data_IF_772739064948
#
_entry.id   IF_772739064948
#
_cell.length_a   1.000
_cell.length_b   1.000
_cell.length_c   1.000
_cell.angle_alpha   90.00
_cell.angle_beta   90.00
_cell.angle_gamma   90.00
#
_symmetry.space_group_name_H-M   'P 1'
#
loop_
_entity.id
_entity.type
_entity.pdbx_description
1 polymer ?
#
# COMPACT_ATOMS: atom_id res chain seq x y z
N UNK A 1 44.96 20.76 40.25
CA UNK A 1 43.87 21.34 39.17
C UNK A 1 42.72 20.15 38.57
N UNK A 2 41.70 20.59 38.70
CA UNK A 2 40.75 19.79 38.15
C UNK A 2 39.65 20.04 36.88
N UNK A 3 40.18 19.30 35.95
CA UNK A 3 39.41 19.77 34.47
C UNK A 3 38.28 19.02 34.48
N UNK A 4 36.96 20.32 34.47
CA UNK A 4 35.65 19.31 34.65
C UNK A 4 35.62 19.22 32.68
N UNK A 5 35.07 18.00 32.40
CA UNK A 5 34.22 17.84 31.45
C UNK A 5 33.40 18.21 31.16
N UNK A 6 32.75 18.52 29.46
CA UNK A 6 31.53 19.44 29.71
C UNK A 6 30.52 18.36 29.98
N UNK A 7 29.28 18.65 30.39
CA UNK A 7 28.45 17.70 31.24
C UNK A 7 27.71 17.81 29.71
N UNK A 8 27.07 16.38 29.43
CA UNK A 8 26.08 16.61 28.49
C UNK A 8 25.08 17.30 28.77
N UNK A 9 24.26 17.75 28.05
CA UNK A 9 22.78 18.68 28.04
C UNK A 9 21.93 17.57 28.70
N UNK A 10 21.59 17.65 30.01
CA UNK A 10 21.16 17.09 30.99
C UNK A 10 19.54 16.63 30.61
N UNK A 11 19.32 15.40 30.54
CA UNK A 11 17.54 14.76 29.98
C UNK A 11 16.60 14.90 30.67
N UNK A 12 17.05 16.10 31.99
CA UNK A 12 16.15 16.39 32.74
C UNK A 12 15.32 17.99 32.42
N UNK A 13 16.00 18.17 31.16
CA UNK A 13 15.60 19.64 30.61
C UNK A 13 14.26 19.46 29.20
N UNK A 14 14.45 18.17 29.44
CA UNK A 14 13.01 17.95 28.54
C UNK A 14 11.79 18.83 28.93
N UNK A 15 10.61 19.82 28.81
CA UNK A 15 9.51 19.97 29.74
C UNK A 15 8.33 18.93 30.01
N UNK A 16 8.10 18.19 30.94
CA UNK A 16 7.16 17.56 31.28
C UNK A 16 6.30 17.56 30.37
N UNK A 17 5.79 16.60 29.27
CA UNK A 17 5.20 16.59 28.23
C UNK A 17 3.67 16.35 28.78
N UNK A 18 2.78 17.79 28.91
CA UNK A 18 1.73 18.12 29.57
C UNK A 18 0.67 16.79 29.03
N UNK A 19 -0.12 16.42 29.95
CA UNK A 19 -1.56 15.84 29.71
C UNK A 19 -2.12 16.06 28.74
N UNK A 20 -2.79 17.22 28.47
CA UNK A 20 -2.90 17.69 27.63
C UNK A 20 -2.22 18.37 26.03
N UNK A 21 -1.09 18.09 25.77
CA UNK A 21 -0.29 18.47 25.11
C UNK A 21 -0.37 16.74 24.04
N UNK A 22 -0.42 15.48 24.75
CA UNK A 22 -0.92 14.50 24.33
C UNK A 22 -1.92 14.33 24.03
N UNK A 23 -3.00 14.91 24.73
CA UNK A 23 -4.58 14.49 24.19
C UNK A 23 -4.94 15.85 23.28
N UNK A 24 -4.57 16.70 22.80
CA UNK A 24 -4.42 17.30 21.48
C UNK A 24 -3.67 16.97 20.85
N UNK A 25 -2.23 16.19 20.48
CA UNK A 25 -1.79 15.44 19.51
C UNK A 25 -2.72 13.93 19.13
N UNK A 26 -3.08 13.72 19.75
CA UNK A 26 -3.74 12.42 20.04
C UNK A 26 -5.36 12.65 19.05
N UNK A 27 -6.15 13.62 19.45
CA UNK A 27 -7.62 14.05 18.76
C UNK A 27 -7.13 14.34 17.35
N UNK A 28 -6.10 15.42 16.99
CA UNK A 28 -5.56 15.89 15.69
C UNK A 28 -5.33 14.61 15.07
N UNK A 29 -4.59 13.87 15.35
CA UNK A 29 -4.20 12.74 14.87
C UNK A 29 -5.75 11.96 14.45
N UNK A 30 -6.34 11.58 15.31
CA UNK A 30 -7.44 10.61 15.47
C UNK A 30 -8.38 11.69 13.71
N UNK A 31 -8.65 12.83 14.31
CA UNK A 31 -9.23 13.38 12.87
C UNK A 31 -8.52 13.32 11.85
N UNK A 32 -7.44 13.73 11.92
CA UNK A 32 -6.95 13.80 10.57
C UNK A 32 -6.76 12.30 10.01
N UNK A 33 -6.69 11.34 10.52
CA UNK A 33 -6.95 9.78 9.67
C UNK A 33 -8.66 9.52 9.51
N UNK A 34 -9.32 10.14 10.56
CA UNK A 34 -10.58 9.72 10.02
C UNK A 34 -11.08 10.47 8.85
N UNK A 35 -10.86 12.14 8.82
CA UNK A 35 -11.06 12.67 7.50
C UNK A 35 -10.49 11.87 6.41
N UNK A 36 -8.93 11.72 6.26
CA UNK A 36 -8.87 10.74 5.24
C UNK A 36 -9.37 9.28 4.96
N UNK A 37 -9.60 8.77 6.16
CA UNK A 37 -10.21 7.61 5.84
C UNK A 37 -11.72 8.13 5.08
N UNK A 38 -12.60 8.70 5.59
CA UNK A 38 -13.61 8.73 5.35
C UNK A 38 -13.26 9.79 3.54
N UNK A 39 -12.51 10.75 3.36
CA UNK A 39 -12.28 11.16 2.06
C UNK A 39 -11.75 9.66 0.90
N UNK A 40 -10.74 9.20 1.62
CA UNK A 40 -10.99 7.77 0.66
C UNK A 40 -11.71 7.34 0.36
N UNK A 41 -12.96 6.30 1.36
CA UNK A 41 -13.81 6.01 1.13
C UNK A 41 -14.88 6.74 0.47
N UNK A 42 -15.36 7.82 0.54
CA UNK A 42 -16.27 8.73 -0.76
C UNK A 42 -15.44 8.41 -1.58
N UNK A 43 -14.52 9.21 -1.79
CA UNK A 43 -13.36 8.60 -3.23
C UNK A 43 -13.67 7.02 -3.93
N UNK A 44 -13.59 6.22 -3.35
CA UNK A 44 -13.56 4.90 -3.56
C UNK A 44 -15.29 4.89 -3.77
N UNK A 45 -15.92 4.99 -3.10
CA UNK A 45 -17.30 4.95 -3.56
C UNK A 45 -17.77 6.16 -5.12
N UNK A 46 -17.68 7.31 -5.09
CA UNK A 46 -18.20 7.42 -6.24
C UNK A 46 -17.08 7.24 -7.58
N UNK A 47 -15.80 6.71 -7.38
CA UNK A 47 -15.19 6.35 -8.27
C UNK A 47 -16.13 5.20 -8.98
N UNK A 48 -16.51 4.44 -7.69
CA UNK A 48 -17.05 2.77 -8.12
C UNK A 48 -18.38 3.30 -8.70
N UNK A 49 -19.05 4.08 -8.51
CA UNK A 49 -20.21 4.86 -9.07
C UNK A 49 -20.22 5.22 -10.74
N UNK A 50 -19.12 6.26 -10.60
CA UNK A 50 -19.12 6.76 -11.61
C UNK A 50 -18.31 5.37 -12.49
N UNK A 51 -17.55 4.88 -12.06
CA UNK A 51 -16.89 3.84 -13.54
C UNK A 51 -17.87 2.99 -13.67
N UNK A 52 -19.21 2.70 -12.58
CA UNK A 52 -20.13 1.48 -13.24
C UNK A 52 -20.84 2.25 -14.27
N UNK A 53 -20.85 3.42 -14.31
CA UNK A 53 -21.84 4.23 -15.45
C UNK A 53 -21.19 4.07 -16.69
N UNK A 54 -19.50 4.00 -16.62
CA UNK A 54 -18.74 4.47 -17.45
C UNK A 54 -18.14 3.30 -18.46
N UNK A 55 -17.99 1.96 -17.73
CA UNK A 55 -17.83 0.87 -17.77
C UNK A 55 -18.57 -0.30 -18.02
N UNK A 56 -19.01 -1.32 -19.30
CA UNK A 56 -20.16 -1.68 -18.99
C UNK A 56 -19.92 -2.98 -17.82
N UNK A 57 -20.82 -2.99 -17.22
CA UNK A 57 -21.23 -4.06 -16.24
C UNK A 57 -20.07 -5.41 -15.99
N UNK A 58 -19.93 -6.10 -17.56
CA UNK A 58 -18.60 -6.50 -17.36
C UNK A 58 -16.91 -6.45 -17.03
N UNK A 59 -16.78 -5.10 -17.67
CA UNK A 59 -15.49 -4.70 -17.37
C UNK A 59 -15.47 -4.57 -15.82
N UNK A 60 -16.44 -4.07 -15.16
CA UNK A 60 -16.08 -3.80 -14.21
C UNK A 60 -16.07 -5.07 -13.23
N UNK A 61 -16.62 -6.23 -13.33
CA UNK A 61 -16.76 -7.18 -12.79
C UNK A 61 -15.52 -7.68 -12.88
N UNK A 62 -15.14 -7.99 -14.24
CA UNK A 62 -13.40 -8.67 -14.93
C UNK A 62 -12.42 -8.12 -13.51
N UNK A 63 -12.49 -6.75 -13.38
CA UNK A 63 -11.69 -5.64 -12.97
C UNK A 63 -11.66 -6.23 -10.84
N UNK A 64 -12.86 -6.15 -10.66
CA UNK A 64 -13.59 -6.37 -9.70
C UNK A 64 -12.80 -7.60 -8.78
N UNK A 65 -13.00 -8.98 -9.79
CA UNK A 65 -12.44 -10.45 -9.51
C UNK A 65 -10.88 -9.94 -9.43
N UNK A 66 -10.08 -9.59 -10.43
CA UNK A 66 -8.78 -9.41 -10.33
C UNK A 66 -7.87 -8.77 -9.54
N UNK A 67 -8.81 -7.92 -9.19
CA UNK A 67 -8.29 -6.92 -8.04
C UNK A 67 -8.33 -7.62 -6.74
N UNK A 68 -9.64 -8.42 -6.50
CA UNK A 68 -9.44 -9.53 -5.45
C UNK A 68 -8.85 -10.19 -5.17
N UNK A 69 -8.22 -11.43 -6.66
CA UNK A 69 -7.28 -12.32 -6.67
C UNK A 69 -5.79 -11.09 -6.27
N UNK A 70 -5.58 -10.48 -6.82
CA UNK A 70 -4.11 -10.05 -6.51
C UNK A 70 -4.07 -9.50 -4.61
N UNK A 71 -5.49 -8.87 -3.97
CA UNK A 71 -5.32 -8.08 -3.05
C UNK A 71 -5.93 -9.00 -2.20
N UNK A 72 -6.21 -10.33 -2.27
CA UNK A 72 -5.96 -11.80 -1.53
C UNK A 72 -4.18 -12.08 -2.12
N UNK A 73 -3.86 -12.34 -2.34
CA UNK A 73 -2.13 -12.28 -2.67
C UNK A 73 -1.44 -11.24 -1.78
N UNK A 74 -1.70 -10.29 -1.65
CA UNK A 74 -1.10 -9.15 -1.14
C UNK A 74 -1.01 -9.66 0.41
N UNK A 75 -2.58 -9.88 0.72
CA UNK A 75 -2.55 -10.11 2.15
C UNK A 75 -2.12 -11.44 2.75
N UNK A 76 -2.09 -12.36 1.61
CA UNK A 76 -0.99 -13.70 2.29
C UNK A 76 0.25 -13.96 2.26
N UNK A 77 0.69 -12.68 1.16
CA UNK A 77 1.93 -12.22 1.22
C UNK A 77 2.65 -11.32 2.53
N UNK A 78 1.86 -10.57 3.60
CA UNK A 78 1.67 -9.97 4.23
C UNK A 78 1.41 -10.55 5.71
N UNK A 79 1.03 -11.86 6.06
CA UNK A 79 0.37 -12.80 6.95
C UNK A 79 1.74 -13.29 7.07
N UNK A 80 2.30 -13.31 8.27
CA UNK A 80 3.19 -14.19 9.26
C UNK A 80 4.48 -12.77 9.26
N UNK A 81 4.77 -12.18 8.27
CA UNK A 81 5.82 -11.27 8.38
C UNK A 81 5.89 -9.92 9.05
N UNK A 82 5.22 -9.01 8.97
CA UNK A 82 4.60 -8.11 9.76
C UNK A 82 4.09 -8.34 11.16
N UNK A 83 3.90 -9.51 12.02
CA UNK A 83 3.39 -9.69 12.96
C UNK A 83 4.88 -10.13 13.57
N UNK A 84 5.52 -10.79 13.11
CA UNK A 84 7.40 -11.00 13.76
C UNK A 84 8.05 -10.28 13.51
N UNK A 85 8.25 -8.77 12.58
CA UNK A 85 8.70 -7.86 12.59
C UNK A 85 8.35 -6.78 13.87
N UNK A 86 7.29 -6.60 14.24
CA UNK A 86 6.40 -5.43 15.34
C UNK A 86 6.46 -6.16 16.34
N UNK A 87 6.67 -7.38 16.56
CA UNK A 87 6.39 -8.25 17.85
C UNK A 87 8.12 -8.53 18.20
N UNK A 88 9.16 -8.10 17.73
CA UNK A 88 10.29 -7.87 18.61
C UNK A 88 10.94 -6.80 18.95
N UNK A 89 11.29 -7.35 20.72
CA UNK A 89 11.16 -6.17 21.32
C UNK A 89 12.34 -5.05 21.09
N UNK A 90 13.14 -5.53 20.39
CA UNK A 90 14.72 -4.75 19.99
C UNK A 90 14.66 -3.82 18.71
N UNK A 91 15.57 -3.23 18.34
CA UNK A 91 15.26 -2.15 17.21
C UNK A 91 16.01 -3.28 16.10
N UNK A 92 15.56 -3.75 15.28
CA UNK A 92 15.81 -4.49 13.87
C UNK A 92 17.10 -4.55 14.00
N UNK A 93 17.80 -5.25 13.41
CA UNK A 93 19.15 -4.98 12.55
C UNK A 93 19.12 -5.25 11.07
N UNK A 94 20.21 -4.92 10.72
CA UNK A 94 19.91 -4.98 9.10
C UNK A 94 19.71 -6.04 8.60
N UNK A 95 20.16 -7.23 8.90
CA UNK A 95 20.57 -8.45 8.71
C UNK A 95 18.82 -9.22 8.86
N UNK A 96 18.71 -8.38 9.91
CA UNK A 96 16.88 -8.92 10.12
C UNK A 96 15.66 -8.47 9.73
N UNK A 97 15.79 -7.20 8.97
CA UNK A 97 15.28 -6.61 7.32
C UNK A 97 15.60 -7.14 6.43
N UNK A 98 16.26 -7.56 5.88
CA UNK A 98 17.48 -8.34 5.03
C UNK A 98 16.51 -9.29 4.69
N UNK A 99 16.75 -9.69 5.83
CA UNK A 99 15.98 -11.75 5.82
C UNK A 99 14.57 -11.46 5.44
N UNK A 100 13.76 -10.49 6.23
CA UNK A 100 12.42 -10.23 6.32
C UNK A 100 12.14 -10.29 4.47
N UNK A 101 12.94 -8.82 3.71
CA UNK A 101 12.95 -8.68 2.64
C UNK A 101 12.63 -9.47 2.06
N UNK A 102 13.96 -10.35 1.89
CA UNK A 102 13.97 -11.36 1.06
C UNK A 102 13.30 -12.17 1.10
N UNK A 103 12.64 -13.25 2.56
CA UNK A 103 11.51 -13.84 2.34
C UNK A 103 10.02 -13.54 2.34
N UNK A 104 10.04 -12.03 2.28
CA UNK A 104 8.66 -11.81 1.76
C UNK A 104 8.65 -11.47 -0.13
N UNK A 105 9.53 -11.25 -0.48
CA UNK A 105 9.75 -11.23 -2.12
C UNK A 105 9.83 -12.78 -2.11
N UNK A 106 10.53 -13.31 -1.90
CA UNK A 106 10.53 -15.21 -2.17
C UNK A 106 8.98 -15.32 -2.25
N UNK A 107 7.98 -14.95 -1.43
CA UNK A 107 6.71 -15.72 -1.07
C UNK A 107 6.19 -14.94 -2.10
N UNK A 108 5.85 -13.38 -2.05
CA UNK A 108 5.39 -12.80 -3.39
C UNK A 108 5.59 -13.13 -4.53
N UNK A 109 6.78 -13.33 -5.06
CA UNK A 109 7.13 -14.21 -6.77
C UNK A 109 6.49 -15.50 -6.66
N UNK A 110 6.10 -16.62 -5.75
CA UNK A 110 5.57 -17.63 -5.79
C UNK A 110 4.05 -17.25 -6.12
N UNK A 111 3.03 -16.31 -5.15
CA UNK A 111 2.10 -15.84 -5.46
C UNK A 111 1.58 -15.40 -6.99
N UNK A 112 2.65 -14.30 -7.60
CA UNK A 112 2.73 -14.02 -8.84
C UNK A 112 2.56 -15.03 -9.63
N UNK A 113 4.06 -15.62 -9.47
CA UNK A 113 3.70 -17.04 -10.55
C UNK A 113 2.74 -17.74 -10.40
N UNK A 114 1.99 -18.22 -9.34
CA UNK A 114 0.93 -19.09 -9.42
C UNK A 114 -0.53 -18.47 -10.14
N UNK A 115 -0.17 -17.31 -10.16
CA UNK A 115 -1.52 -16.48 -10.61
C UNK A 115 -1.22 -16.06 -11.77
N UNK A 116 -0.18 -16.21 -12.54
CA UNK A 116 0.32 -16.01 -14.28
C UNK A 116 -0.05 -17.24 -14.55
N UNK A 117 0.08 -18.23 -13.66
CA UNK A 117 -0.25 -19.75 -14.82
C UNK A 117 -1.72 -20.06 -14.63
N UNK A 118 -2.66 -19.19 -13.47
CA UNK A 118 -3.79 -19.87 -13.65
C UNK A 118 -4.62 -18.19 -14.39
N UNK A 119 -3.93 -17.22 -14.88
CA UNK A 119 -4.41 -16.27 -15.44
C UNK A 119 -5.32 -16.91 -16.63
N UNK A 120 -4.87 -17.73 -17.35
CA UNK A 120 -6.00 -18.34 -18.78
C UNK A 120 -6.89 -19.03 -18.28
N UNK A 121 -6.66 -19.73 -17.30
CA UNK A 121 -8.17 -20.34 -16.39
C UNK A 121 -8.81 -19.27 -15.95
N UNK A 122 -8.67 -18.72 -15.18
CA UNK A 122 -9.39 -17.38 -14.56
C UNK A 122 -9.97 -16.39 -15.63
N UNK A 123 -9.34 -15.81 -16.81
CA UNK A 123 -10.11 -15.08 -18.23
C UNK A 123 -10.75 -16.44 -18.31
N UNK A 124 -11.22 -17.22 -18.56
CA UNK A 124 -12.07 -18.45 -18.81
C UNK A 124 -13.25 -18.88 -18.36
N UNK A 125 -12.38 -18.78 -17.25
CA UNK A 125 -13.76 -18.86 -16.24
C UNK A 125 -14.69 -18.10 -15.71
N UNK A 126 -14.18 -16.91 -15.69
CA UNK A 126 -15.08 -15.55 -15.12
C UNK A 126 -15.05 -14.92 -16.50
N UNK A 127 -15.02 -15.27 -18.06
CA UNK A 127 -15.51 -14.77 -19.20
C UNK A 127 -14.96 -13.45 -19.59
N UNK A 128 -13.96 -13.43 -18.84
CA UNK A 128 -12.78 -11.55 -18.95
C UNK A 128 -12.75 -10.91 -20.37
N UNK A 129 -13.13 -12.11 -21.28
CA UNK A 129 -13.27 -11.68 -22.90
C UNK A 129 -11.44 -11.71 -23.51
N UNK A 130 -11.25 -11.50 -24.41
CA UNK A 130 -9.85 -11.74 -24.70
C UNK A 130 -8.63 -11.01 -24.55
N UNK A 131 -9.17 -10.15 -23.92
CA UNK A 131 -7.73 -9.21 -22.57
C UNK A 131 -7.87 -9.79 -21.45
N UNK A 132 -8.22 -10.42 -20.77
CA UNK A 132 -9.00 -10.89 -19.61
C UNK A 132 -7.88 -11.18 -18.43
N UNK A 133 -7.19 -12.57 -19.66
CA UNK A 133 -5.78 -12.99 -19.09
C UNK A 133 -4.38 -12.17 -18.91
N UNK A 134 -4.45 -11.16 -19.64
CA UNK A 134 -2.85 -9.83 -19.84
C UNK A 134 -3.70 -9.18 -18.97
N UNK A 135 -5.02 -8.66 -18.83
CA UNK A 135 -5.47 -7.67 -17.29
C UNK A 135 -4.58 -8.42 -16.24
N UNK A 136 -4.97 -9.55 -16.62
CA UNK A 136 -4.42 -10.77 -14.52
C UNK A 136 -2.97 -10.56 -14.72
N UNK A 137 -2.60 -10.80 -15.90
CA UNK A 137 -1.06 -10.81 -15.51
C UNK A 137 -0.19 -9.51 -15.34
N UNK A 138 -0.96 -8.22 -15.59
CA UNK A 138 -0.33 -6.91 -15.48
C UNK A 138 -0.76 -6.90 -13.82
N UNK A 139 -1.80 -6.84 -13.71
CA UNK A 139 -2.28 -7.07 -12.12
C UNK A 139 -1.20 -7.72 -11.37
N UNK A 140 -0.61 -9.05 -11.83
CA UNK A 140 0.19 -9.60 -10.90
C UNK A 140 1.70 -9.16 -10.65
N UNK A 141 1.69 -8.74 -12.10
CA UNK A 141 2.93 -7.65 -11.94
C UNK A 141 2.78 -6.65 -10.70
N UNK A 142 1.77 -5.38 -11.16
CA UNK A 142 1.51 -4.82 -9.85
C UNK A 142 1.53 -5.35 -8.50
N UNK A 143 1.55 -6.39 -8.43
CA UNK A 143 1.62 -6.87 -6.80
C UNK A 143 2.86 -7.25 -6.39
N UNK A 144 3.83 -7.68 -7.35
CA UNK A 144 5.47 -7.85 -7.30
C UNK A 144 5.99 -6.02 -7.04
N UNK A 145 5.61 -5.18 -7.42
CA UNK A 145 5.77 -3.84 -7.55
C UNK A 145 5.92 -3.69 -5.86
N UNK A 146 4.25 -3.77 -5.57
CA UNK A 146 3.89 -3.73 -4.52
C UNK A 146 4.69 -4.44 -3.32
N UNK A 147 5.10 -5.19 -2.97
CA UNK A 147 5.84 -6.12 -2.24
C UNK A 147 7.07 -5.59 -2.15
N UNK A 148 7.52 -4.99 -2.86
CA UNK A 148 9.24 -4.15 -2.98
C UNK A 148 9.43 -2.82 -1.64
N UNK A 149 7.73 -2.27 -1.66
CA UNK A 149 7.81 -1.40 -0.43
C UNK A 149 7.36 -1.02 0.97
N UNK A 150 6.73 -2.74 0.72
CA UNK A 150 5.67 -3.17 2.33
C UNK A 150 6.75 -3.44 3.42
N UNK A 151 7.76 -3.89 3.43
CA UNK A 151 9.09 -3.91 3.94
C UNK A 151 9.74 -2.59 4.78
N UNK A 152 10.02 -1.77 3.55
CA UNK A 152 10.26 -0.19 4.04
C UNK A 152 9.14 0.82 4.86
N UNK A 153 7.95 0.06 3.79
CA UNK A 153 7.07 0.97 5.00
C UNK A 153 6.79 0.52 6.70
N UNK A 154 7.14 -0.84 6.58
CA UNK A 154 6.90 -1.31 8.10
C UNK A 154 7.96 -0.69 8.97
N UNK A 155 9.09 -0.56 8.54
CA UNK A 155 10.38 -0.06 8.98
C UNK A 155 9.89 1.08 9.91
N UNK A 156 9.49 2.49 8.29
CA UNK A 156 9.06 3.51 8.69
C UNK A 156 7.70 3.52 9.46
N UNK A 157 6.72 2.91 9.66
CA UNK A 157 5.58 2.65 10.55
C UNK A 157 5.89 2.24 12.30
N UNK A 158 7.30 1.44 12.25
CA UNK A 158 7.98 1.15 13.43
C UNK A 158 8.50 2.15 14.20
N UNK A 159 9.16 2.97 12.99
CA UNK A 159 9.98 4.39 13.67
C UNK A 159 9.47 5.44 13.95
N UNK A 160 8.13 5.41 13.68
CA UNK A 160 6.83 6.45 14.10
C UNK A 160 6.98 7.55 12.94
N UNK A 161 7.22 7.07 11.80
CA UNK A 161 7.74 8.56 10.45
C UNK A 161 6.64 8.60 9.69
N UNK A 162 5.61 8.52 10.29
CA UNK A 162 4.13 9.14 10.07
C UNK A 162 4.12 9.96 9.01
N UNK A 163 4.68 11.37 9.07
CA UNK A 163 4.49 12.20 8.36
C UNK A 163 5.09 11.95 6.91
N UNK A 164 6.03 11.17 6.72
CA UNK A 164 7.13 10.65 5.98
C UNK A 164 5.90 9.77 4.98
N UNK A 165 5.59 8.73 5.64
CA UNK A 165 4.58 7.87 5.26
C UNK A 165 3.09 8.40 4.64
N UNK A 166 2.49 9.45 5.17
CA UNK A 166 1.45 10.18 4.44
C UNK A 166 2.01 11.19 3.63
N UNK A 167 3.18 11.56 3.04
CA UNK A 167 3.46 12.20 1.87
C UNK A 167 3.44 11.33 1.07
N UNK A 168 4.26 10.19 0.75
CA UNK A 168 4.07 9.44 0.29
C UNK A 168 2.77 8.59 -0.59
N UNK A 169 1.76 8.34 0.34
CA UNK A 169 0.84 8.06 0.32
C UNK A 169 0.02 8.92 -0.51
N UNK A 170 0.26 9.97 -0.26
CA UNK A 170 -0.60 11.35 -1.43
C UNK A 170 -0.46 11.16 -2.36
N UNK A 171 1.19 11.45 -2.50
CA UNK A 171 1.59 11.50 -3.90
C UNK A 171 1.06 10.24 -4.96
N UNK A 172 0.94 9.41 -4.46
CA UNK A 172 0.69 7.65 -4.76
C UNK A 172 -0.85 8.44 -5.20
N UNK A 173 -1.66 8.05 -4.27
CA UNK A 173 -2.86 8.33 -4.22
C UNK A 173 -3.01 9.58 -5.53
N UNK A 174 -2.63 10.84 -5.43
CA UNK A 174 -3.31 11.69 -6.68
C UNK A 174 -2.39 10.98 -7.98
N UNK A 175 -1.29 10.34 -7.96
CA UNK A 175 -1.02 10.23 -9.26
C UNK A 175 -1.51 8.95 -10.15
N UNK A 176 -2.25 7.99 -8.76
CA UNK A 176 -3.21 7.06 -9.62
C UNK A 176 -4.12 7.53 -9.88
N UNK A 177 -4.65 8.51 -9.31
CA UNK A 177 -6.52 9.04 -9.54
C UNK A 177 -5.89 9.78 -10.50
N UNK A 178 -5.19 10.19 -11.19
CA UNK A 178 -4.80 11.44 -12.33
C UNK A 178 -4.77 10.56 -13.76
N UNK A 179 -4.13 9.19 -13.12
CA UNK A 179 -3.57 8.65 -14.88
C UNK A 179 -4.74 7.46 -14.44
N UNK A 180 -5.84 7.05 -13.98
CA UNK A 180 -6.86 6.67 -13.94
C UNK A 180 -8.04 7.07 -14.67
N UNK A 181 -8.16 8.51 -14.33
CA UNK A 181 -9.29 9.47 -15.17
C UNK A 181 -8.45 9.49 -16.26
N UNK A 182 -7.17 10.03 -16.65
CA UNK A 182 -6.89 10.23 -17.72
C UNK A 182 -7.04 8.94 -19.20
N UNK A 183 -6.73 7.99 -18.19
CA UNK A 183 -7.06 6.58 -19.44
C UNK A 183 -8.48 6.22 -19.69
N UNK A 184 -9.18 6.65 -18.59
CA UNK A 184 -10.66 6.44 -18.51
C UNK A 184 -11.55 7.51 -19.38
N UNK A 185 -11.10 8.65 -19.65
CA UNK A 185 -11.08 9.62 -20.67
C UNK A 185 -10.61 8.76 -22.30
N UNK A 186 -9.86 8.23 -22.35
CA UNK A 186 -9.08 7.65 -23.50
C UNK A 186 -10.36 6.03 -23.84
N UNK A 187 -11.07 6.26 -22.78
CA UNK A 187 -12.03 5.26 -23.18
C UNK A 187 -11.28 3.96 -23.23
N UNK A 188 -9.91 3.41 -22.56
CA UNK A 188 -9.59 2.28 -22.00
C UNK A 188 -10.11 1.06 -20.72
N UNK A 189 -11.38 1.42 -20.98
CA UNK A 189 -12.16 0.69 -20.10
C UNK A 189 -11.60 -0.05 -18.62
N UNK A 190 -11.55 -1.09 -18.29
CA UNK A 190 -10.84 -1.69 -17.05
C UNK A 190 -9.33 -1.09 -16.80
N UNK A 191 -8.58 -1.29 -18.25
CA UNK A 191 -7.54 -1.26 -18.20
C UNK A 191 -6.81 0.35 -17.76
N UNK A 192 -7.88 1.64 -17.35
CA UNK A 192 -8.16 2.85 -16.75
C UNK A 192 -6.83 2.68 -15.53
N UNK A 193 -7.72 1.46 -14.81
CA UNK A 193 -8.11 1.00 -12.78
C UNK A 193 -6.61 0.43 -13.02
N UNK A 194 -6.07 -0.80 -13.70
CA UNK A 194 -4.70 -1.39 -13.68
C UNK A 194 -3.71 -0.54 -13.84
N UNK A 195 -3.60 0.33 -15.03
CA UNK A 195 -3.02 1.52 -15.09
C UNK A 195 -2.42 2.06 -13.92
N UNK A 196 -3.68 2.87 -13.84
CA UNK A 196 -3.90 3.23 -12.27
C UNK A 196 -2.89 3.12 -10.85
N UNK A 197 -3.51 1.64 -11.16
CA UNK A 197 -2.75 0.91 -9.86
C UNK A 197 -1.26 0.73 -9.97
N UNK A 198 -1.13 0.52 -11.22
CA UNK A 198 0.32 0.13 -11.21
C UNK A 198 1.54 1.64 -11.19
N UNK A 199 0.96 2.53 -11.13
CA UNK A 199 1.69 4.04 -11.35
C UNK A 199 2.10 4.34 -9.74
N UNK A 200 0.53 3.95 -9.28
CA UNK A 200 0.67 3.41 -7.76
C UNK A 200 1.94 2.57 -7.39
N UNK A 201 1.96 1.67 -7.53
CA UNK A 201 2.85 0.40 -7.44
C UNK A 201 4.19 0.84 -7.69
N UNK A 202 4.35 1.68 -8.30
CA UNK A 202 5.97 2.39 -9.28
C UNK A 202 6.20 3.14 -8.68
N UNK A 203 5.21 4.04 -7.75
CA UNK A 203 5.90 5.79 -7.22
C UNK A 203 6.08 5.75 -5.83
N UNK A 204 5.39 4.95 -4.92
CA UNK A 204 5.65 5.18 -3.20
C UNK A 204 6.67 3.92 -2.75
#
# INVERSE_FOLDING_TARGET
MSSRSPSAPDAADAPPLGTSDVKDRAQRSIIALGLRTLGSLGLRVVSSLALSHLLFPGDYGAFAIVAFTAAMGAFLGDLGLSASLVRQQHEPTQDEISTAFWSHQAFTVLIVGVILLLAPWLSRSYELGPSGAAMVSVMALGLFFHSLRVIPIMVLERQLRFPTLARIELVEGIAQTATTILLAWLHCGAWSLIGGGLVRGGLG
#
